data_IF_823148328266
#
_entry.id   IF_823148328266
#
_cell.length_a   1.000
_cell.length_b   1.000
_cell.length_c   1.000
_cell.angle_alpha   90.00
_cell.angle_beta   90.00
_cell.angle_gamma   90.00
#
_symmetry.space_group_name_H-M   'P 1'
#
loop_
_entity.id
_entity.type
_entity.pdbx_description
1 polymer ?
#
# COMPACT_ATOMS: atom_id res chain seq x y z
N UNK A 1 -8.46 8.92 -21.44
CA UNK A 1 -7.20 8.09 -21.06
C UNK A 1 -7.76 6.57 -21.05
N UNK A 2 -7.51 5.65 -21.75
CA UNK A 2 -7.64 4.19 -21.78
C UNK A 2 -6.50 2.72 -21.08
N UNK A 3 -7.08 2.61 -20.02
CA UNK A 3 -5.95 1.75 -19.39
C UNK A 3 -6.00 0.32 -20.28
N UNK A 4 -5.26 0.03 -21.12
CA UNK A 4 -4.60 -1.70 -21.50
C UNK A 4 -4.25 -2.68 -20.48
N UNK A 5 -5.00 -2.54 -19.38
CA UNK A 5 -4.44 -3.81 -19.04
C UNK A 5 -4.94 -5.13 -19.36
N UNK A 6 -3.82 -5.89 -19.82
CA UNK A 6 -3.71 -7.31 -19.91
C UNK A 6 -3.68 -8.22 -19.35
N UNK A 7 -5.67 -8.64 -19.05
CA UNK A 7 -5.66 -10.18 -18.09
C UNK A 7 -4.94 -11.17 -18.75
N UNK A 8 -3.60 -11.20 -18.26
CA UNK A 8 -2.94 -12.63 -17.93
C UNK A 8 -4.31 -13.29 -17.85
N UNK A 9 -4.35 -14.62 -19.03
CA UNK A 9 -5.23 -15.57 -19.06
C UNK A 9 -4.56 -16.22 -17.49
N UNK A 10 -5.88 -17.20 -16.68
CA UNK A 10 -5.74 -17.55 -15.32
C UNK A 10 -4.71 -18.54 -15.89
N UNK A 11 -3.61 -18.12 -15.13
CA UNK A 11 -2.30 -19.04 -15.77
C UNK A 11 -1.85 -19.85 -14.51
N UNK A 12 -0.75 -20.61 -14.67
CA UNK A 12 -0.60 -21.62 -13.71
C UNK A 12 -0.29 -20.47 -11.98
N UNK A 13 -1.01 -20.95 -11.39
CA UNK A 13 -0.69 -20.27 -10.30
C UNK A 13 -2.09 -19.22 -9.75
N UNK A 14 -3.14 -19.60 -10.15
CA UNK A 14 -4.42 -18.78 -10.00
C UNK A 14 -4.29 -17.40 -9.69
N UNK A 15 -3.38 -16.88 -10.40
CA UNK A 15 -2.86 -15.11 -9.76
C UNK A 15 -4.48 -14.46 -10.73
N UNK A 16 -4.66 -14.06 -9.78
CA UNK A 16 -6.61 -12.85 -10.33
C UNK A 16 -6.47 -11.85 -10.87
N UNK A 17 -5.08 -10.80 -10.46
CA UNK A 17 -4.99 -9.70 -11.48
C UNK A 17 -3.11 -9.38 -10.90
N UNK A 18 -2.47 -9.44 -12.18
CA UNK A 18 -0.91 -8.99 -12.10
C UNK A 18 -0.78 -7.40 -13.29
N UNK A 19 -0.18 -6.68 -12.46
CA UNK A 19 -0.01 -5.69 -13.77
C UNK A 19 1.92 -5.05 -13.15
N UNK A 20 2.72 -5.40 -14.48
CA UNK A 20 3.82 -5.47 -14.18
C UNK A 20 4.21 -4.58 -15.70
N UNK A 21 5.19 -3.87 -15.11
CA UNK A 21 5.95 -3.10 -16.50
C UNK A 21 7.55 -3.53 -16.58
N UNK A 22 7.78 -3.88 -17.96
CA UNK A 22 8.52 -4.38 -17.69
C UNK A 22 10.03 -3.19 -18.03
N UNK A 23 9.75 -2.25 -18.23
CA UNK A 23 10.74 -1.15 -18.29
C UNK A 23 9.64 0.16 -17.53
N UNK A 24 10.59 1.34 -16.65
CA UNK A 24 9.74 2.56 -16.36
C UNK A 24 8.96 2.14 -15.22
N UNK A 25 8.35 2.92 -14.76
CA UNK A 25 7.47 3.27 -13.52
C UNK A 25 6.21 2.84 -13.61
N UNK A 26 5.30 2.24 -12.77
CA UNK A 26 3.84 1.99 -12.63
C UNK A 26 3.24 3.09 -11.99
N UNK A 27 2.66 4.06 -12.13
CA UNK A 27 1.69 5.02 -11.74
C UNK A 27 0.87 4.83 -11.71
N UNK A 28 0.29 5.27 -10.38
CA UNK A 28 -0.96 4.66 -10.24
C UNK A 28 -1.63 6.36 -9.08
N UNK A 29 -2.63 6.51 -9.81
CA UNK A 29 -3.03 8.17 -9.15
C UNK A 29 -4.90 8.07 -9.33
N UNK A 30 -5.38 8.28 -7.65
CA UNK A 30 -6.60 8.68 -8.16
C UNK A 30 -7.19 10.19 -8.07
N UNK A 31 -7.52 10.44 -9.22
CA UNK A 31 -7.37 12.24 -9.24
C UNK A 31 -7.98 12.78 -8.91
N UNK A 32 -9.29 12.41 -8.50
CA UNK A 32 -10.88 13.21 -7.65
C UNK A 32 -11.30 12.56 -6.53
N UNK A 33 -10.57 11.45 -6.32
CA UNK A 33 -10.85 10.61 -4.45
C UNK A 33 -9.67 9.98 -4.10
N UNK A 34 -9.82 8.46 -3.39
CA UNK A 34 -9.21 8.09 -2.46
C UNK A 34 -8.81 6.90 -3.41
N UNK A 35 -7.60 6.53 -3.45
CA UNK A 35 -6.58 5.08 -3.75
C UNK A 35 -7.07 4.18 -2.54
N UNK A 36 -8.03 2.98 -3.06
CA UNK A 36 -7.76 1.70 -2.09
C UNK A 36 -7.32 0.72 -2.29
N UNK A 37 -6.21 0.84 -1.76
CA UNK A 37 -5.61 -1.16 -1.62
C UNK A 37 -5.98 -1.84 -0.83
N UNK A 38 -6.47 -2.88 -0.75
CA UNK A 38 -7.46 -4.05 0.44
C UNK A 38 -6.90 -5.63 0.10
N UNK A 39 -6.39 -6.33 0.53
CA UNK A 39 -6.37 -7.87 0.63
C UNK A 39 -7.25 -8.49 2.08
N UNK A 40 -7.55 -9.47 1.63
CA UNK A 40 -8.38 -10.21 3.01
C UNK A 40 -7.79 -11.26 3.54
N UNK A 41 -6.16 -11.58 2.98
CA UNK A 41 -4.95 -11.99 3.98
C UNK A 41 -4.22 -10.73 3.53
N UNK A 42 -2.87 -11.28 3.64
CA UNK A 42 -1.58 -10.25 3.72
C UNK A 42 -1.08 -9.11 2.59
N UNK A 43 -1.02 -8.08 2.75
CA UNK A 43 -0.82 -7.10 1.80
C UNK A 43 0.53 -7.00 1.70
N UNK A 44 1.71 -7.70 0.74
CA UNK A 44 2.94 -7.06 1.59
C UNK A 44 3.55 -6.46 0.16
N UNK A 45 4.54 -4.99 0.49
CA UNK A 45 5.15 -3.78 -0.41
C UNK A 45 6.60 -3.68 -0.19
N UNK A 46 7.18 -4.23 -0.92
CA UNK A 46 8.55 -4.43 -1.28
C UNK A 46 9.23 -3.43 -2.15
N UNK A 47 10.48 -2.93 -1.85
CA UNK A 47 11.66 -2.55 -2.84
C UNK A 47 12.76 -3.58 -3.07
N UNK A 48 12.86 -3.86 -3.96
CA UNK A 48 13.95 -4.59 -4.39
C UNK A 48 15.90 -3.60 -4.38
N UNK A 49 15.59 -2.70 -4.54
CA UNK A 49 17.45 -1.93 -4.38
C UNK A 49 16.82 -0.39 -4.27
N UNK A 50 15.63 0.38 -3.80
CA UNK A 50 15.36 1.56 -3.30
C UNK A 50 15.12 1.71 -1.82
N UNK A 51 14.51 2.50 -1.33
CA UNK A 51 13.47 2.88 -0.25
C UNK A 51 11.42 2.67 -0.92
N UNK A 52 10.58 2.37 0.23
CA UNK A 52 9.35 2.08 0.19
C UNK A 52 9.15 3.86 1.17
N UNK A 53 8.73 4.27 0.54
CA UNK A 53 8.13 5.96 0.99
C UNK A 53 6.60 6.13 0.99
N UNK A 54 6.22 7.00 2.24
CA UNK A 54 5.15 7.46 2.18
C UNK A 54 5.27 8.49 2.81
N UNK A 55 4.19 8.98 1.92
CA UNK A 55 4.35 10.64 1.97
C UNK A 55 2.57 10.76 1.91
N UNK A 56 2.46 11.97 3.24
CA UNK A 56 0.99 12.05 3.29
C UNK A 56 0.18 13.52 3.76
N UNK A 57 -0.16 14.45 2.66
CA UNK A 57 -0.72 15.62 3.17
C UNK A 57 -1.34 15.85 4.48
N UNK A 58 -1.76 14.67 5.42
CA UNK A 58 -2.97 15.22 6.49
C UNK A 58 -1.86 14.35 7.61
N UNK A 59 -1.48 13.28 7.53
CA UNK A 59 -1.65 11.58 8.43
C UNK A 59 -0.79 10.88 7.90
N UNK A 60 -0.10 10.00 8.49
CA UNK A 60 0.05 8.35 7.89
C UNK A 60 -0.23 7.91 9.32
N UNK A 61 -1.25 6.55 9.19
CA UNK A 61 -1.62 5.93 10.44
C UNK A 61 -1.63 4.62 9.96
N UNK A 62 -0.57 4.13 10.64
CA UNK A 62 -0.31 2.58 10.47
C UNK A 62 -1.19 1.31 11.79
N UNK A 63 -2.00 0.68 11.57
CA UNK A 63 -2.84 -0.26 12.69
C UNK A 63 -2.80 -1.20 12.65
N UNK A 64 -2.95 -2.34 13.57
CA UNK A 64 -3.09 -3.59 13.61
C UNK A 64 -4.23 -3.55 14.26
N UNK A 65 -5.07 -4.89 14.05
CA UNK A 65 -5.94 -4.88 14.15
C UNK A 65 -7.06 -5.19 15.64
N UNK A 66 -5.57 -5.54 16.68
CA UNK A 66 -5.35 -5.28 17.82
C UNK A 66 -5.53 -4.23 18.55
N UNK A 67 -5.41 -2.97 17.68
CA UNK A 67 -5.40 -1.51 18.51
C UNK A 67 -4.09 -1.26 18.54
N UNK A 68 -2.98 -1.46 18.10
CA UNK A 68 -2.15 -0.98 18.19
C UNK A 68 -2.03 0.14 16.56
N UNK A 69 -0.75 0.63 17.36
CA UNK A 69 -1.20 2.45 16.29
C UNK A 69 0.33 3.08 16.12
N UNK A 70 0.40 3.45 15.07
CA UNK A 70 1.46 4.54 14.85
C UNK A 70 0.69 5.94 14.15
N UNK A 71 0.71 6.74 14.98
CA UNK A 71 0.53 7.93 13.83
C UNK A 71 1.29 9.04 13.76
N UNK A 72 1.55 9.84 12.47
CA UNK A 72 2.42 10.44 11.90
C UNK A 72 1.32 11.76 11.36
N UNK A 73 1.51 13.11 11.92
CA UNK A 73 0.44 13.72 11.97
C UNK A 73 1.21 15.23 12.75
N UNK A 74 0.47 16.26 11.91
CA UNK A 74 1.22 18.00 12.60
C UNK A 74 2.50 18.04 13.34
N UNK A 75 3.58 17.14 13.00
CA UNK A 75 4.85 17.25 13.30
C UNK A 75 5.07 16.32 14.14
N UNK A 76 3.73 15.64 14.94
CA UNK A 76 4.20 14.68 15.74
C UNK A 76 4.18 12.76 15.74
N UNK A 77 4.88 12.51 16.24
CA UNK A 77 4.89 10.68 16.41
C UNK A 77 4.16 10.55 17.22
N UNK A 78 3.14 9.36 16.75
CA UNK A 78 2.41 9.11 18.14
C UNK A 78 2.74 7.49 18.11
N UNK A 79 2.48 6.36 18.65
CA UNK A 79 2.27 5.84 19.72
C UNK A 79 1.89 4.81 20.11
N UNK A 80 0.61 4.21 20.12
CA UNK A 80 -0.48 3.85 21.35
C UNK A 80 -0.10 2.25 20.96
N UNK A 81 -0.02 1.49 22.21
CA UNK A 81 -0.54 0.17 22.30
C UNK A 81 -1.06 -0.54 23.22
N UNK A 82 -2.23 -1.69 23.54
CA UNK A 82 -2.72 -1.51 24.36
C UNK A 82 -2.03 -2.33 25.28
N UNK A 83 -0.78 -2.64 24.95
CA UNK A 83 0.00 -3.49 25.87
C UNK A 83 1.41 -2.39 25.79
N UNK A 84 2.52 -2.98 26.62
CA UNK A 84 4.30 -2.36 26.29
C UNK A 84 4.50 -2.54 25.90
N UNK A 85 5.15 -1.04 24.84
CA UNK A 85 6.06 -1.05 24.15
C UNK A 85 7.04 -1.51 24.22
N UNK A 86 7.97 -2.17 23.23
CA UNK A 86 8.97 -2.77 23.08
C UNK A 86 9.92 -2.49 22.19
#
# INVERSE_FOLDING_TARGET
IGVAAGLSQAGDGNIGLQLTAGQDDIDVQAQHDALKLMSELDLKLVSANLNVDFAAAKRIRLATAEGASITLENGNITVECPGPIT
#
